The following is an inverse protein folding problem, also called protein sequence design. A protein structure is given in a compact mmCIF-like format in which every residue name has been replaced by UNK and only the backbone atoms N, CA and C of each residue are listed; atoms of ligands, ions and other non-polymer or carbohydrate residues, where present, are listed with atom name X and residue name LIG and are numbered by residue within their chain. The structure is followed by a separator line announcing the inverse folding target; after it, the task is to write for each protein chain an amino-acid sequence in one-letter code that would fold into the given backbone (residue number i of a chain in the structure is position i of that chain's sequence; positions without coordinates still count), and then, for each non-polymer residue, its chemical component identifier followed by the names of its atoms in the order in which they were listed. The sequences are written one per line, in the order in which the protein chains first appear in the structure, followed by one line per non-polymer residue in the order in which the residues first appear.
data_IF_734046677052
#
_entry.id   IF_734046677052
#
_cell.length_a   1.000
_cell.length_b   1.000
_cell.length_c   1.000
_cell.angle_alpha   90.00
_cell.angle_beta   90.00
_cell.angle_gamma   90.00
#
_symmetry.space_group_name_H-M   'P 1'
#
loop_
_entity.id
_entity.type
_entity.pdbx_description
1 polymer ?
#
# COMPACT_ATOMS: atom_id res chain seq x y z
N UNK A 1 -44.75 -0.69 7.94
CA UNK A 1 -43.49 0.78 8.36
C UNK A 1 -42.56 0.08 9.03
N UNK A 2 -42.18 -0.22 9.71
CA UNK A 2 -41.41 -0.85 10.74
C UNK A 2 -40.84 -2.14 9.97
N UNK A 3 -41.22 -2.92 9.13
CA UNK A 3 -40.64 -4.06 8.00
C UNK A 3 -39.91 -3.34 7.11
N UNK A 4 -40.09 -2.70 6.56
CA UNK A 4 -39.59 -1.30 5.90
C UNK A 4 -37.89 -0.73 6.44
N UNK A 5 -38.46 -0.42 7.30
CA UNK A 5 -37.22 0.28 8.55
C UNK A 5 -36.11 -0.68 8.50
N UNK A 6 -36.35 -1.67 9.10
CA UNK A 6 -35.35 -2.47 9.35
C UNK A 6 -35.14 -3.24 8.14
N UNK A 7 -35.82 -3.55 7.22
CA UNK A 7 -34.84 -4.54 6.04
C UNK A 7 -33.48 -3.09 5.72
N UNK A 8 -33.87 -1.54 5.20
CA UNK A 8 -33.13 -1.10 5.26
C UNK A 8 -32.03 -0.99 6.16
N UNK A 9 -31.95 -0.95 7.52
CA UNK A 9 -31.54 -0.77 8.55
C UNK A 9 -30.20 -1.85 8.11
N UNK A 10 -30.75 -3.14 8.17
CA UNK A 10 -29.67 -4.33 7.53
C UNK A 10 -29.00 -4.13 6.46
N UNK A 11 -29.91 -3.39 5.43
CA UNK A 11 -28.71 -3.45 4.01
C UNK A 11 -27.36 -2.48 4.24
N UNK A 12 -27.64 -1.40 5.33
CA UNK A 12 -26.51 -0.61 5.38
C UNK A 12 -25.63 -0.90 6.04
N UNK A 13 -25.76 -2.25 7.24
CA UNK A 13 -24.78 -3.12 7.92
C UNK A 13 -23.93 -3.46 6.62
N UNK A 14 -24.77 -4.57 5.25
CA UNK A 14 -24.01 -5.24 5.17
C UNK A 14 -23.07 -4.53 3.60
N UNK A 15 -22.78 -3.46 3.52
CA UNK A 15 -21.99 -2.45 2.94
C UNK A 15 -20.77 -1.65 3.81
N UNK A 16 -20.95 -2.30 5.06
CA UNK A 16 -19.54 -1.66 6.02
C UNK A 16 -18.74 -2.33 5.34
N UNK A 17 -17.89 -2.06 4.51
CA UNK A 17 -16.51 -2.08 4.43
C UNK A 17 -15.85 -1.32 4.89
N UNK A 18 -14.55 -1.00 5.50
CA UNK A 18 -13.77 -0.23 6.29
C UNK A 18 -12.46 -0.07 5.70
N UNK A 19 -12.12 -1.04 4.60
CA UNK A 19 -11.25 -0.93 3.42
C UNK A 19 -11.60 0.34 2.74
N UNK A 20 -10.66 1.15 2.92
CA UNK A 20 -10.86 2.57 1.68
C UNK A 20 -9.50 1.93 0.68
N UNK A 21 -9.57 0.85 -0.50
CA UNK A 21 -8.12 1.35 -1.35
C UNK A 21 -8.02 2.46 -1.89
N UNK A 22 -6.93 2.20 -1.93
CA UNK A 22 -5.97 3.45 -2.62
C UNK A 22 -6.65 3.88 -3.66
N UNK A 23 -6.93 5.48 -4.00
CA UNK A 23 -7.43 5.47 -5.32
C UNK A 23 -6.50 5.14 -6.66
N UNK A 24 -6.96 4.82 -7.39
CA UNK A 24 -6.63 4.32 -8.52
C UNK A 24 -5.80 5.67 -9.30
N UNK A 25 -4.48 5.08 -10.05
CA UNK A 25 -4.02 6.45 -10.75
C UNK A 25 -4.47 6.56 -12.07
N UNK A 26 -5.12 7.82 -12.11
CA UNK A 26 -5.91 8.46 -13.10
C UNK A 26 -4.84 9.46 -14.77
N UNK A 27 -3.76 9.87 -14.27
CA UNK A 27 -3.03 10.21 -14.58
C UNK A 27 -1.70 9.74 -14.70
N UNK A 28 -0.69 10.27 -15.40
CA UNK A 28 1.07 10.80 -15.31
C UNK A 28 1.18 10.93 -13.93
N UNK A 29 2.10 10.97 -13.44
CA UNK A 29 2.72 11.60 -12.70
C UNK A 29 3.81 11.70 -12.35
N UNK A 30 4.74 12.96 -12.62
CA UNK A 30 6.03 13.67 -12.90
C UNK A 30 6.39 14.44 -11.48
N UNK A 31 7.54 13.83 -11.46
CA UNK A 31 8.22 13.91 -9.59
C UNK A 31 9.82 14.81 -10.42
N UNK A 32 9.46 16.19 -10.52
CA UNK A 32 10.57 17.28 -11.04
C UNK A 32 11.96 17.31 -10.19
N UNK A 33 13.23 16.92 -10.23
CA UNK A 33 14.62 17.98 -10.25
C UNK A 33 14.86 17.49 -8.21
N UNK A 34 14.35 16.02 -8.15
CA UNK A 34 14.60 15.01 -7.22
C UNK A 34 15.76 14.30 -7.38
N UNK A 35 16.61 14.29 -5.68
CA UNK A 35 17.54 13.05 -5.76
C UNK A 35 17.37 11.55 -5.33
N UNK A 36 17.49 10.98 -6.38
CA UNK A 36 16.95 9.35 -6.83
C UNK A 36 17.92 8.20 -6.45
N UNK A 37 17.71 7.33 -4.97
CA UNK A 37 18.38 6.48 -4.95
C UNK A 37 18.04 5.41 -5.18
N UNK A 38 18.46 4.84 -6.42
CA UNK A 38 18.36 3.69 -7.69
C UNK A 38 18.63 2.29 -6.44
N UNK A 39 19.27 2.45 -5.86
CA UNK A 39 19.74 1.10 -5.24
C UNK A 39 20.63 0.18 -5.57
N UNK A 40 20.61 0.15 -7.06
CA UNK A 40 21.48 -0.71 -8.08
C UNK A 40 22.28 -0.21 -8.83
N UNK A 41 22.33 1.20 -8.50
CA UNK A 41 23.75 2.05 -9.12
C UNK A 41 23.60 3.35 -8.40
N UNK A 42 24.40 4.69 -8.97
CA UNK A 42 24.75 5.70 -8.28
C UNK A 42 23.02 6.46 -7.66
N UNK A 43 23.40 7.49 -7.29
CA UNK A 43 22.75 8.41 -6.67
C UNK A 43 22.22 9.45 -7.61
N UNK A 44 21.58 9.77 -8.39
CA UNK A 44 20.75 10.81 -9.41
C UNK A 44 20.57 12.18 -8.94
N UNK A 45 21.21 13.04 -9.06
CA UNK A 45 20.90 14.54 -8.66
C UNK A 45 20.17 15.05 -9.88
N UNK A 46 19.05 16.25 -9.06
CA UNK A 46 18.29 16.53 -10.19
C UNK A 46 17.89 15.83 -11.42
N UNK A 47 17.03 14.64 -11.17
CA UNK A 47 16.34 14.06 -12.28
C UNK A 47 15.25 13.65 -12.04
N UNK A 48 14.66 13.52 -12.97
CA UNK A 48 13.07 13.67 -12.60
C UNK A 48 12.38 12.15 -13.06
N UNK A 49 11.28 11.63 -12.26
CA UNK A 49 10.60 10.76 -12.59
C UNK A 49 9.52 10.54 -12.74
N UNK A 50 9.02 9.84 -13.92
CA UNK A 50 8.05 9.56 -14.65
C UNK A 50 6.99 8.62 -13.97
N UNK A 51 6.00 8.54 -13.98
CA UNK A 51 4.76 7.36 -13.31
C UNK A 51 4.11 7.25 -14.34
N UNK A 52 3.64 5.94 -14.49
CA UNK A 52 2.42 6.25 -15.38
C UNK A 52 1.91 4.43 -15.13
N UNK A 53 0.71 4.68 -14.65
CA UNK A 53 -0.42 3.22 -14.87
C UNK A 53 0.91 2.41 -13.24
N UNK A 54 0.81 3.08 -12.35
CA UNK A 54 1.69 1.98 -11.47
C UNK A 54 2.98 1.55 -11.84
N UNK A 55 3.56 2.05 -12.55
CA UNK A 55 4.93 2.23 -13.13
C UNK A 55 5.60 3.25 -14.07
N UNK A 56 7.29 2.88 -13.22
CA UNK A 56 7.77 4.14 -13.82
C UNK A 56 8.19 3.53 -15.30
N UNK A 57 8.22 4.76 -15.83
CA UNK A 57 8.01 5.31 -17.48
C UNK A 57 9.14 5.33 -17.93
N UNK A 58 9.90 6.63 -17.32
CA UNK A 58 11.05 7.46 -17.39
C UNK A 58 12.03 8.08 -16.11
N UNK A 59 13.36 7.89 -16.24
CA UNK A 59 14.06 8.32 -15.62
C UNK A 59 15.13 9.82 -16.50
N UNK A 60 14.87 10.63 -16.48
CA UNK A 60 15.26 11.48 -16.86
C UNK A 60 15.91 13.00 -16.07
N UNK A 61 16.86 13.80 -17.01
CA UNK A 61 16.30 15.22 -16.68
C UNK A 61 15.71 15.84 -17.73
N UNK A 62 14.92 16.56 -16.91
CA UNK A 62 13.89 17.82 -17.67
C UNK A 62 13.42 16.91 -18.20
N UNK A 63 12.36 16.07 -18.00
CA UNK A 63 11.23 15.58 -18.77
C UNK A 63 10.31 16.65 -19.24
N UNK A 64 10.21 16.79 -20.32
CA UNK A 64 8.69 17.35 -20.64
C UNK A 64 7.33 17.17 -20.24
N UNK A 65 6.46 17.34 -19.07
CA UNK A 65 5.55 17.05 -19.27
C UNK A 65 3.92 17.63 -20.01
N UNK A 66 3.49 16.53 -20.24
CA UNK A 66 2.18 16.82 -21.42
C UNK A 66 0.93 17.10 -20.33
N UNK A 67 0.19 18.02 -20.68
CA UNK A 67 -0.98 18.66 -20.17
C UNK A 67 -1.81 17.68 -19.10
N UNK A 68 -1.55 16.36 -20.00
CA UNK A 68 -2.57 15.61 -19.27
C UNK A 68 -1.47 14.95 -18.07
N UNK A 69 -0.68 15.41 -17.44
CA UNK A 69 0.63 14.83 -16.66
C UNK A 69 0.44 15.66 -15.17
N UNK A 70 0.36 15.10 -14.16
CA UNK A 70 0.29 15.89 -12.80
C UNK A 70 1.76 15.93 -12.30
N UNK A 71 2.37 17.47 -12.36
CA UNK A 71 3.64 17.84 -12.11
C UNK A 71 3.60 17.86 -10.46
N UNK A 72 4.70 17.32 -9.93
CA UNK A 72 5.22 17.95 -8.42
C UNK A 72 6.30 18.11 -8.46
N UNK A 73 7.08 19.84 -8.14
CA UNK A 73 8.45 20.01 -7.81
C UNK A 73 9.03 19.33 -6.47
N UNK A 74 9.92 18.86 -6.69
CA UNK A 74 10.75 17.70 -5.58
C UNK A 74 12.12 18.11 -5.35
N UNK A 75 12.40 19.44 -5.50
CA UNK A 75 14.07 19.54 -5.87
C UNK A 75 14.63 19.85 -4.33
N UNK A 76 15.68 19.57 -4.11
CA UNK A 76 16.27 18.84 -3.02
C UNK A 76 15.65 17.84 -2.09
N UNK A 77 14.84 17.10 -2.70
CA UNK A 77 14.03 16.11 -1.70
C UNK A 77 14.69 14.93 -1.92
N UNK A 78 14.54 13.39 -1.66
CA UNK A 78 15.30 12.50 -1.47
C UNK A 78 14.22 11.33 -2.32
N UNK A 79 14.31 10.80 -3.01
CA UNK A 79 13.04 10.10 -3.65
C UNK A 79 13.63 8.67 -3.66
N UNK A 80 13.38 7.24 -2.65
CA UNK A 80 13.29 6.26 -2.10
C UNK A 80 12.87 5.45 -2.69
N UNK A 81 12.93 4.01 -3.23
CA UNK A 81 12.26 3.22 -2.76
C UNK A 81 11.51 2.40 -1.70
N UNK A 82 10.27 1.83 -1.46
CA UNK A 82 9.74 1.51 -0.62
C UNK A 82 10.50 0.24 -0.03
N UNK A 83 10.94 0.79 1.34
CA UNK A 83 10.84 -0.38 2.59
C UNK A 83 10.24 -1.66 2.63
N UNK A 84 10.85 -2.53 1.86
CA UNK A 84 10.57 -4.08 2.64
C UNK A 84 10.73 -4.83 3.90
N UNK A 85 9.53 -4.98 4.54
CA UNK A 85 9.32 -5.58 5.85
C UNK A 85 9.41 -7.07 5.50
N UNK A 86 10.50 -7.76 5.34
CA UNK A 86 10.82 -9.18 5.34
C UNK A 86 10.05 -9.94 6.19
N UNK A 87 10.16 -9.67 7.10
CA UNK A 87 9.45 -10.14 8.47
C UNK A 87 8.10 -9.27 9.21
N UNK A 88 6.97 -9.54 8.70
CA UNK A 88 6.16 -9.05 9.56
C UNK A 88 4.79 -9.91 10.11
N UNK A 89 4.34 -9.49 11.48
CA UNK A 89 2.98 -10.25 11.76
C UNK A 89 1.95 -9.36 11.20
N UNK A 90 1.60 -8.39 10.34
CA UNK A 90 0.80 -7.53 9.33
C UNK A 90 -0.17 -8.97 8.91
N UNK A 91 -1.14 -8.84 8.84
CA UNK A 91 -2.27 -9.95 8.78
C UNK A 91 -2.40 -10.79 9.43
N UNK A 92 -1.61 -11.37 10.71
CA UNK A 92 -1.64 -12.08 11.36
C UNK A 92 -1.84 -11.69 12.82
N UNK A 93 -1.97 -10.71 13.39
CA UNK A 93 -2.44 -10.04 14.36
C UNK A 93 -2.86 -8.84 14.26
N UNK A 94 -4.78 -8.91 14.49
CA UNK A 94 -5.41 -7.68 14.96
C UNK A 94 -5.39 -6.84 15.69
N UNK A 95 -5.48 -7.29 17.08
CA UNK A 95 -5.55 -6.80 18.07
C UNK A 95 -4.68 -7.56 19.14
N UNK A 96 -3.56 -6.70 19.48
CA UNK A 96 -2.61 -7.18 20.28
C UNK A 96 -2.97 -7.64 21.89
N UNK A 97 -4.00 -7.31 22.12
CA UNK A 97 -4.55 -8.04 23.76
C UNK A 97 -5.52 -8.92 24.35
N UNK A 98 -5.97 -9.20 22.59
CA UNK A 98 -7.00 -10.32 22.51
C UNK A 98 -5.96 -11.62 21.43
N UNK A 99 -5.89 -12.77 22.49
CA UNK A 99 -5.21 -13.70 22.17
C UNK A 99 -5.89 -14.43 20.64
N UNK A 100 -6.96 -14.16 20.96
CA UNK A 100 -7.91 -15.10 19.70
C UNK A 100 -8.00 -14.34 18.25
N UNK A 101 -7.14 -13.32 18.46
CA UNK A 101 -6.51 -12.85 16.80
C UNK A 101 -5.07 -12.46 16.52
N UNK A 102 -4.43 -13.73 17.49
CA UNK A 102 -2.38 -14.16 17.15
C UNK A 102 -2.92 -15.46 16.26
N UNK A 103 -2.29 -15.25 14.72
CA UNK A 103 -2.53 -16.46 14.36
C UNK A 103 -0.97 -16.78 14.13
N UNK A 104 -0.28 -16.20 14.50
CA UNK A 104 1.56 -16.19 14.30
C UNK A 104 2.23 -17.24 14.78
N UNK A 105 1.84 -18.24 16.07
CA UNK A 105 2.19 -19.48 17.05
C UNK A 105 1.00 -20.29 16.92
N UNK A 106 1.35 -21.62 16.78
CA UNK A 106 0.52 -22.50 16.97
C UNK A 106 0.93 -23.71 18.29
N UNK A 107 0.41 -24.68 18.44
CA UNK A 107 0.56 -25.00 19.53
C UNK A 107 1.70 -25.73 19.67
N UNK A 108 3.02 -25.94 20.36
CA UNK A 108 3.87 -26.90 20.40
C UNK A 108 5.17 -25.87 20.19
N UNK A 109 6.50 -26.42 20.01
CA UNK A 109 7.68 -25.85 20.24
C UNK A 109 8.25 -26.08 18.69
N UNK A 110 7.87 -26.96 17.79
CA UNK A 110 8.70 -27.27 16.28
C UNK A 110 7.22 -27.69 15.78
N UNK A 111 6.37 -26.80 14.59
CA UNK A 111 5.65 -27.40 13.42
C UNK A 111 5.78 -26.99 12.16
N UNK A 112 6.96 -27.58 11.74
CA UNK A 112 7.45 -27.59 9.97
C UNK A 112 6.38 -27.43 9.11
N UNK A 113 4.74 -28.01 9.57
CA UNK A 113 3.95 -28.34 8.34
C UNK A 113 3.08 -26.77 8.64
N UNK A 114 3.39 -26.51 9.17
CA UNK A 114 2.39 -24.95 9.58
C UNK A 114 2.91 -23.58 8.50
N UNK A 115 2.05 -23.20 7.61
CA UNK A 115 2.10 -21.96 6.71
C UNK A 115 1.18 -21.07 6.86
N UNK A 116 1.89 -19.70 7.02
CA UNK A 116 1.63 -18.54 7.59
C UNK A 116 0.09 -17.71 6.65
N UNK A 117 0.28 -18.29 5.37
CA UNK A 117 -0.63 -18.15 4.18
C UNK A 117 -2.08 -18.48 4.49
N UNK A 118 -2.02 -19.24 5.57
CA UNK A 118 -3.37 -19.96 5.63
C UNK A 118 -4.41 -18.84 6.62
N UNK A 119 -3.37 -18.45 7.72
CA UNK A 119 -3.69 -17.54 8.97
C UNK A 119 -3.72 -16.03 8.37
N UNK A 120 -3.16 -15.58 7.02
CA UNK A 120 -2.79 -14.49 6.31
C UNK A 120 -4.37 -13.79 6.43
N UNK A 121 -5.18 -12.77 6.81
CA UNK A 121 -6.16 -11.82 6.60
C UNK A 121 -6.06 -11.25 5.92
N UNK A 122 -6.48 -10.84 4.40
CA UNK A 122 -5.69 -9.58 3.72
C UNK A 122 -6.83 -8.80 4.28
N UNK A 123 -7.92 -8.78 4.60
CA UNK A 123 -8.85 -7.35 5.25
C UNK A 123 -8.24 -7.15 6.38
N UNK A 124 -7.16 -7.20 7.04
CA UNK A 124 -6.83 -6.63 8.23
C UNK A 124 -6.43 -5.08 8.36
N UNK A 125 -7.32 -4.37 9.02
CA UNK A 125 -7.38 -3.09 9.14
C UNK A 125 -5.76 -2.47 9.36
N UNK A 126 -4.87 -3.42 9.45
CA UNK A 126 -3.16 -2.66 9.57
C UNK A 126 -2.53 -2.84 8.62
N UNK A 127 -3.78 -3.52 7.26
CA UNK A 127 -3.11 -3.27 6.15
C UNK A 127 -3.59 -2.03 5.57
N UNK A 128 -2.80 -1.03 4.73
CA UNK A 128 -3.10 0.34 4.47
C UNK A 128 -4.02 0.50 3.07
#
# INVERSE_FOLDING_TARGET
MNKIILLIFTFSILLSNDQIPGKEQKRPILLKGGILHTVSTEVLEGYDILFSKGKIVRIEKNIMASPETDVYDVFGKHIVPSYIAPLTRIGLVEIGLVRQTHDFAESGSINPNVKANVSYNPDSELIP
#
